data_IF_528673384032
#
_entry.id   IF_528673384032
#
_cell.length_a   1.000
_cell.length_b   1.000
_cell.length_c   1.000
_cell.angle_alpha   90.00
_cell.angle_beta   90.00
_cell.angle_gamma   90.00
#
_symmetry.space_group_name_H-M   'P 1'
#
loop_
_entity.id
_entity.type
_entity.pdbx_description
1 polymer ?
#
# COMPACT_ATOMS: atom_id res chain seq x y z
N UNK A 1 -19.90 7.46 3.17
CA UNK A 1 -19.11 6.09 3.49
C UNK A 1 -17.56 6.05 2.66
N UNK A 2 -16.79 7.26 2.55
CA UNK A 2 -15.52 6.91 1.54
C UNK A 2 -14.61 6.16 2.58
N UNK A 3 -14.34 4.81 2.41
CA UNK A 3 -13.37 4.05 3.27
C UNK A 3 -11.72 4.10 2.61
N UNK A 4 -10.77 4.47 3.58
CA UNK A 4 -9.71 4.34 3.28
C UNK A 4 -9.32 3.01 2.06
N UNK A 5 -9.99 2.41 2.10
CA UNK A 5 -9.60 1.48 0.49
C UNK A 5 -9.94 2.20 -0.93
N UNK A 6 -11.00 2.93 -0.69
CA UNK A 6 -11.45 3.82 -1.88
C UNK A 6 -10.62 5.11 -1.99
N UNK A 7 -10.37 5.51 -0.78
CA UNK A 7 -9.02 6.43 -1.29
C UNK A 7 -7.26 6.68 -1.60
N UNK A 8 -7.10 4.89 -1.15
CA UNK A 8 -5.76 4.78 -1.33
C UNK A 8 -5.36 4.26 -3.29
N UNK A 9 -6.84 3.52 -3.61
CA UNK A 9 -6.79 3.49 -4.83
C UNK A 9 -7.04 4.57 -5.40
N UNK A 10 -7.72 5.23 -5.47
CA UNK A 10 -7.68 6.79 -6.21
C UNK A 10 -6.36 7.94 -6.14
N UNK A 11 -6.12 7.78 -5.08
CA UNK A 11 -5.09 8.26 -5.30
C UNK A 11 -3.61 7.54 -5.71
N UNK A 12 -3.65 6.28 -5.77
CA UNK A 12 -2.53 5.06 -7.16
C UNK A 12 -3.31 5.56 -8.28
N UNK A 13 -4.21 5.81 -8.84
CA UNK A 13 -4.57 5.94 -9.90
C UNK A 13 -4.43 7.60 -10.57
N UNK A 14 -4.58 8.08 -9.59
CA UNK A 14 -4.30 10.01 -9.54
C UNK A 14 -2.60 9.98 -9.58
N UNK A 15 -1.97 8.91 -9.44
CA UNK A 15 -0.19 9.17 -9.66
C UNK A 15 -0.30 8.27 -10.77
N UNK A 16 -0.73 7.46 -11.60
CA UNK A 16 -0.66 6.94 -12.82
C UNK A 16 0.23 5.53 -12.72
N UNK A 17 0.55 5.15 -11.58
CA UNK A 17 1.06 4.24 -11.52
C UNK A 17 -0.11 3.04 -10.25
N UNK A 18 -1.19 2.36 -11.43
CA UNK A 18 -2.13 1.28 -10.73
C UNK A 18 -0.93 0.24 -10.07
N UNK A 19 -1.42 0.64 -9.01
CA UNK A 19 -0.88 -0.82 -7.89
C UNK A 19 -2.17 -1.85 -8.30
N UNK A 20 -1.94 -3.05 -8.53
CA UNK A 20 -2.90 -3.90 -8.23
C UNK A 20 -4.05 -3.56 -7.17
N UNK A 21 -5.42 -4.36 -7.41
CA UNK A 21 -6.69 -3.84 -6.75
C UNK A 21 -6.66 -4.59 -5.26
N UNK A 22 -5.71 -5.99 -5.54
CA UNK A 22 -5.29 -6.85 -3.69
C UNK A 22 -4.12 -6.05 -3.17
N UNK A 23 -3.10 -5.48 -3.66
CA UNK A 23 -1.96 -4.45 -3.05
C UNK A 23 -2.59 -3.30 -2.66
N UNK A 24 -3.28 -2.55 -3.57
CA UNK A 24 -4.13 -1.64 -2.69
C UNK A 24 -5.02 -1.75 -1.37
N UNK A 25 -6.03 -2.94 -1.20
CA UNK A 25 -6.32 -3.85 -0.11
C UNK A 25 -5.19 -3.46 1.01
N UNK A 26 -4.33 -4.63 0.69
CA UNK A 26 -3.78 -5.08 1.93
C UNK A 26 -2.87 -3.50 2.25
N UNK A 27 -2.22 -2.63 1.29
CA UNK A 27 -1.95 -1.14 1.98
C UNK A 27 -2.59 -0.52 3.02
N UNK A 28 -4.24 -0.52 2.19
CA UNK A 28 -4.90 0.60 2.89
C UNK A 28 -4.95 -0.37 4.10
N UNK A 29 -5.27 -1.67 4.10
CA UNK A 29 -5.65 -2.33 5.40
C UNK A 29 -4.55 -2.24 6.67
N UNK A 30 -3.17 -2.25 6.67
CA UNK A 30 -2.16 -1.51 7.21
C UNK A 30 -2.18 -0.35 7.81
N UNK A 31 -2.39 0.60 6.24
CA UNK A 31 -3.03 1.80 7.29
C UNK A 31 -3.79 1.87 8.01
N UNK A 32 -4.83 1.71 8.45
CA UNK A 32 -6.00 1.44 9.16
C UNK A 32 -5.70 1.30 10.62
N UNK A 33 -4.98 -0.07 10.37
CA UNK A 33 -4.30 -0.22 11.81
C UNK A 33 -3.01 -0.20 12.11
N UNK A 34 -2.35 1.07 11.44
CA UNK A 34 -0.94 1.32 11.71
C UNK A 34 0.41 0.24 11.81
N UNK A 35 -0.13 -0.48 10.38
CA UNK A 35 0.81 -2.29 10.97
C UNK A 35 1.87 -1.66 9.88
N UNK A 36 3.33 -2.21 10.05
CA UNK A 36 4.04 -3.05 9.10
C UNK A 36 4.02 -3.50 8.70
N UNK A 37 3.95 -3.43 6.71
CA UNK A 37 3.45 -4.56 5.66
C UNK A 37 4.90 -5.03 5.56
N UNK A 38 5.37 -5.89 6.03
CA UNK A 38 6.63 -7.18 5.54
C UNK A 38 5.94 -7.65 4.09
N UNK A 39 6.91 -7.20 3.19
CA UNK A 39 7.06 -7.83 1.71
C UNK A 39 8.48 -7.67 1.15
N UNK A 40 8.23 -8.44 0.01
CA UNK A 40 9.63 -8.92 -0.85
C UNK A 40 9.20 -7.64 -2.19
N UNK A 41 8.32 -7.30 -2.25
CA UNK A 41 7.78 -6.68 -3.12
C UNK A 41 7.97 -5.43 -3.26
N UNK A 42 8.72 -4.46 -2.60
CA UNK A 42 8.73 -3.19 -1.62
C UNK A 42 8.33 -1.78 -3.40
N UNK A 43 9.20 -2.24 -4.27
CA UNK A 43 8.90 -1.18 -5.35
C UNK A 43 7.31 -0.96 -5.94
N UNK A 44 6.17 -1.83 -5.66
CA UNK A 44 5.46 -1.49 -5.68
C UNK A 44 4.35 -0.75 -4.42
N UNK A 45 4.22 -1.39 -3.22
CA UNK A 45 4.10 -0.69 -2.06
C UNK A 45 4.22 0.71 -1.28
N UNK A 46 5.87 1.32 -2.06
CA UNK A 46 6.43 2.24 -2.07
C UNK A 46 5.79 3.33 -2.37
N UNK A 47 5.23 3.11 -3.39
CA UNK A 47 4.22 4.65 -3.92
C UNK A 47 3.03 4.81 -2.86
N UNK A 48 2.70 3.96 -1.89
CA UNK A 48 1.59 4.07 -0.76
C UNK A 48 2.32 5.67 0.30
N UNK A 49 2.26 6.32 0.10
CA UNK A 49 2.48 7.31 0.98
C UNK A 49 1.88 7.04 2.97
N UNK A 50 3.14 7.18 3.56
CA UNK A 50 2.98 6.53 4.90
C UNK A 50 2.63 5.19 5.87
N UNK A 51 2.71 4.20 4.55
CA UNK A 51 3.03 2.38 4.25
C UNK A 51 4.33 2.39 5.36
N UNK A 52 4.54 1.57 6.32
CA UNK A 52 5.80 0.77 6.56
C UNK A 52 5.84 0.62 5.90
N UNK A 53 7.19 0.16 5.90
CA UNK A 53 7.38 -1.35 4.94
C UNK A 53 8.73 -1.72 5.31
N UNK A 54 8.73 -3.51 5.59
CA UNK A 54 10.26 -4.04 5.93
C UNK A 54 10.06 -5.44 5.06
N UNK A 55 11.50 -5.67 4.61
CA UNK A 55 11.44 -6.79 3.27
C UNK A 55 12.42 -7.25 4.30
N UNK A 56 12.50 -8.80 4.97
CA UNK A 56 12.78 -9.62 5.60
C UNK A 56 14.03 -10.88 4.71
N UNK A 57 13.90 -10.31 3.47
CA UNK A 57 14.96 -11.24 2.41
C UNK A 57 16.18 -10.59 2.39
N UNK A 58 15.92 -9.37 2.09
CA UNK A 58 17.62 -8.45 2.36
C UNK A 58 18.27 -9.12 3.86
N UNK A 59 18.98 -9.64 3.56
CA UNK A 59 20.02 -10.61 4.31
C UNK A 59 21.32 -10.27 3.28
#
# INVERSE_FOLDING_TARGET
MRGPVCVTQLLLLRKGSPIGFADAMIASHALIINATLVTNNQKHFSQVEGLQLENWFSV
#
